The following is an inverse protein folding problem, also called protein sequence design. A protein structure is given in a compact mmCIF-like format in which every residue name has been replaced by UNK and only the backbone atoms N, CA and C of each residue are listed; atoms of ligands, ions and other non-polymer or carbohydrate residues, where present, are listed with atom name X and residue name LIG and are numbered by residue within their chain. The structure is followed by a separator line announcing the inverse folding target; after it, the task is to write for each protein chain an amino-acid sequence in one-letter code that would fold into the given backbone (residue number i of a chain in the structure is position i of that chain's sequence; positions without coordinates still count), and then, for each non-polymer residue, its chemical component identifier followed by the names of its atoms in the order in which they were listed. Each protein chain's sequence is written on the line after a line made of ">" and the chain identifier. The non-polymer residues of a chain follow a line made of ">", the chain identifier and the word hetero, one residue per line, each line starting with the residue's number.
data_IF_217525379516
#
_entry.id   IF_217525379516
#
_cell.length_a   1.000
_cell.length_b   1.000
_cell.length_c   1.000
_cell.angle_alpha   90.00
_cell.angle_beta   90.00
_cell.angle_gamma   90.00
#
_symmetry.space_group_name_H-M   'P 1'
#
loop_
_entity.id
_entity.type
_entity.pdbx_description
1 polymer ?
#
# COMPACT_ATOMS: atom_id res chain seq x y z
N UNK A 1 41.52 18.30 6.91
CA UNK A 1 40.88 19.04 6.12
C UNK A 1 40.34 18.69 4.84
N UNK A 2 40.78 17.80 3.51
CA UNK A 2 40.28 18.04 2.58
C UNK A 2 38.93 16.63 2.64
N UNK A 3 39.50 15.94 3.87
CA UNK A 3 38.80 14.71 3.89
C UNK A 3 37.61 14.88 4.78
N UNK A 4 37.29 16.07 5.21
CA UNK A 4 36.46 16.37 5.83
C UNK A 4 35.11 16.90 4.46
N UNK A 5 35.87 17.93 3.87
CA UNK A 5 35.16 18.83 2.92
C UNK A 5 34.88 18.00 1.59
N UNK A 6 35.54 16.83 1.45
CA UNK A 6 34.91 15.89 0.76
C UNK A 6 33.67 14.89 1.47
N UNK A 7 33.81 14.88 2.64
CA UNK A 7 32.16 14.08 3.48
C UNK A 7 31.11 15.00 3.39
N UNK A 8 31.53 16.31 3.30
CA UNK A 8 30.37 16.94 3.37
C UNK A 8 29.92 17.36 1.98
N UNK A 9 30.85 17.30 0.71
CA UNK A 9 30.26 17.63 -0.19
C UNK A 9 29.24 15.97 -0.90
N UNK A 10 29.83 14.88 -0.15
CA UNK A 10 29.23 13.27 -0.42
C UNK A 10 28.32 13.56 0.32
N UNK A 11 27.87 14.12 1.35
CA UNK A 11 26.95 14.24 1.91
C UNK A 11 25.83 14.98 1.37
N UNK A 12 25.90 16.57 1.41
CA UNK A 12 25.12 17.23 0.08
C UNK A 12 24.50 16.45 -1.30
N UNK A 13 25.54 16.19 -1.92
CA UNK A 13 25.02 15.23 -3.18
C UNK A 13 24.22 14.20 -2.67
N UNK A 14 24.33 12.91 -1.84
CA UNK A 14 23.49 12.33 -1.38
C UNK A 14 22.08 12.99 -0.80
N UNK A 15 22.20 14.26 -0.23
CA UNK A 15 20.95 14.42 0.33
C UNK A 15 19.85 15.11 -0.72
N UNK A 16 20.38 15.26 -1.92
CA UNK A 16 19.88 15.78 -3.46
C UNK A 16 19.68 14.86 -3.83
N UNK A 17 20.12 13.34 -4.08
CA UNK A 17 20.37 12.34 -4.98
C UNK A 17 18.73 12.10 -4.11
N UNK A 18 18.24 11.83 -3.23
CA UNK A 18 17.27 10.82 -2.17
C UNK A 18 16.19 11.11 -2.44
N UNK A 19 16.49 12.56 -2.82
CA UNK A 19 15.06 13.13 -3.37
C UNK A 19 14.75 13.71 -4.59
N UNK A 20 15.44 13.05 -5.73
CA UNK A 20 15.09 13.29 -7.17
C UNK A 20 14.29 11.72 -7.45
N UNK A 21 13.01 12.41 -8.26
CA UNK A 21 11.78 11.10 -8.69
C UNK A 21 12.86 9.98 -9.66
N UNK A 22 12.35 8.69 -9.32
CA UNK A 22 12.90 7.76 -10.37
C UNK A 22 12.46 8.42 -11.94
N UNK A 23 13.22 7.99 -13.35
CA UNK A 23 12.71 7.88 -14.25
C UNK A 23 11.15 7.18 -14.69
N UNK A 24 10.76 7.54 -14.98
CA UNK A 24 8.83 7.21 -15.34
C UNK A 24 9.02 6.51 -16.58
N UNK A 25 8.43 5.51 -16.72
CA UNK A 25 8.08 4.79 -18.02
C UNK A 25 7.73 5.74 -19.07
N UNK A 26 7.99 5.38 -20.30
CA UNK A 26 7.50 6.46 -21.71
C UNK A 26 6.19 6.15 -21.50
N UNK A 27 5.37 5.30 -21.55
CA UNK A 27 3.80 5.10 -21.65
C UNK A 27 2.74 5.73 -20.06
N UNK A 28 3.91 6.24 -19.68
CA UNK A 28 2.97 6.49 -18.29
C UNK A 28 2.61 8.32 -19.05
N UNK A 29 1.02 8.45 -18.81
CA UNK A 29 0.47 9.43 -19.75
C UNK A 29 1.21 11.04 -18.99
N UNK A 30 1.25 12.28 -19.41
CA UNK A 30 1.51 13.13 -18.84
C UNK A 30 0.33 14.01 -18.44
N UNK A 31 0.60 14.48 -17.00
CA UNK A 31 -0.91 15.08 -16.48
C UNK A 31 -0.59 16.12 -15.39
N UNK A 32 -1.34 16.78 -14.87
CA UNK A 32 -1.13 18.12 -13.68
C UNK A 32 -2.39 17.28 -12.82
N UNK A 33 -3.03 16.21 -12.73
CA UNK A 33 -3.97 15.67 -12.32
C UNK A 33 -4.67 14.65 -12.80
N UNK A 34 -5.17 13.95 -11.67
CA UNK A 34 -6.41 12.60 -11.93
C UNK A 34 -7.07 12.79 -12.93
N UNK A 35 -7.51 13.65 -13.54
CA UNK A 35 -8.55 13.66 -14.48
C UNK A 35 -7.79 13.09 -16.02
N UNK A 36 -6.40 12.87 -16.02
CA UNK A 36 -5.55 13.04 -16.98
C UNK A 36 -4.76 11.73 -16.71
N UNK A 37 -5.50 10.69 -15.93
CA UNK A 37 -5.05 9.21 -15.70
C UNK A 37 -6.18 8.19 -17.19
N UNK A 38 -5.21 7.59 -16.95
CA UNK A 38 -5.92 6.83 -18.66
C UNK A 38 -6.49 5.29 -18.23
N UNK A 39 -7.84 5.35 -18.37
CA UNK A 39 -8.17 4.27 -18.14
C UNK A 39 -7.86 2.76 -18.88
N UNK A 40 -7.42 1.86 -18.48
CA UNK A 40 -6.74 0.64 -19.47
C UNK A 40 -7.11 -0.76 -19.36
N UNK A 41 -8.30 -0.64 -18.92
CA UNK A 41 -9.20 -2.06 -18.65
C UNK A 41 -10.28 -1.55 -17.40
N UNK A 42 -11.64 -1.90 -17.73
CA UNK A 42 -12.88 -1.92 -17.03
C UNK A 42 -13.78 -3.40 -16.93
N UNK A 43 -14.04 -3.98 -15.89
CA UNK A 43 -14.23 -5.07 -15.61
C UNK A 43 -15.85 -4.99 -15.05
N UNK A 44 -16.80 -5.43 -14.76
CA UNK A 44 -18.00 -5.93 -14.63
C UNK A 44 -18.78 -4.29 -14.86
N UNK A 45 -19.94 -4.63 -14.44
CA UNK A 45 -20.56 -3.20 -14.25
C UNK A 45 -21.46 -2.79 -12.83
N UNK A 46 -21.27 -1.66 -12.72
CA UNK A 46 -21.93 -1.46 -11.61
C UNK A 46 -23.64 -1.61 -11.04
N UNK A 47 -23.70 -2.05 -10.44
CA UNK A 47 -25.16 -2.56 -9.99
C UNK A 47 -25.67 -1.24 -9.75
N UNK A 48 -26.94 -1.06 -10.31
CA UNK A 48 -28.64 -0.37 -10.53
C UNK A 48 -29.17 -0.63 -9.36
N UNK A 49 -29.60 0.35 -8.68
CA UNK A 49 -30.18 0.39 -7.40
C UNK A 49 -31.33 0.85 -7.76
N UNK A 50 -33.12 -0.02 -7.29
CA UNK A 50 -34.19 0.61 -7.71
C UNK A 50 -34.29 1.37 -6.48
N UNK A 51 -33.38 1.91 -5.66
CA UNK A 51 -33.69 2.42 -4.14
C UNK A 51 -32.48 3.47 -4.04
N UNK A 52 -32.76 4.47 -3.13
CA UNK A 52 -31.13 5.38 -3.15
C UNK A 52 -30.40 4.53 -1.94
N UNK A 53 -29.13 4.34 -2.35
CA UNK A 53 -28.48 3.68 -1.75
C UNK A 53 -27.56 4.52 -0.77
N UNK A 54 -27.73 3.80 0.67
CA UNK A 54 -26.60 4.43 2.13
C UNK A 54 -25.34 4.31 1.73
N UNK A 55 -24.57 5.43 2.03
CA UNK A 55 -23.28 5.21 2.23
C UNK A 55 -22.76 4.12 3.53
N UNK A 56 -21.75 3.67 3.20
CA UNK A 56 -21.03 2.62 4.06
C UNK A 56 -20.82 2.54 5.47
N UNK A 57 -20.88 3.99 6.03
CA UNK A 57 -20.98 4.40 7.29
C UNK A 57 -22.00 4.27 8.14
N UNK A 58 -23.22 4.81 7.09
CA UNK A 58 -24.55 4.39 7.83
C UNK A 58 -24.86 2.91 7.94
N UNK A 59 -24.55 2.59 7.00
CA UNK A 59 -24.78 0.63 7.13
C UNK A 59 -24.12 -0.12 8.06
N UNK A 60 -22.54 0.76 8.30
CA UNK A 60 -22.15 -0.39 9.41
C UNK A 60 -22.54 -0.11 10.59
N UNK A 61 -23.07 0.98 10.92
CA UNK A 61 -23.44 1.63 12.36
C UNK A 61 -24.86 1.00 12.53
N UNK A 62 -25.79 1.20 11.58
CA UNK A 62 -27.03 0.23 10.95
C UNK A 62 -27.15 -0.64 11.71
N UNK A 63 -26.39 -2.07 11.03
CA UNK A 63 -26.09 -3.02 11.52
C UNK A 63 -25.41 -3.63 12.78
N UNK A 64 -24.62 -2.21 13.19
CA UNK A 64 -23.85 -2.79 14.05
C UNK A 64 -22.10 -3.38 14.09
N UNK A 65 -21.92 -3.32 12.84
CA UNK A 65 -20.66 -4.04 12.23
C UNK A 65 -19.40 -2.86 12.67
N UNK A 66 -19.60 -1.60 13.05
CA UNK A 66 -18.16 -0.46 13.57
C UNK A 66 -18.88 0.55 14.73
N UNK A 67 -18.01 0.27 15.07
CA UNK A 67 -18.27 1.70 16.42
C UNK A 67 -16.99 2.92 16.53
N UNK A 68 -17.28 3.89 15.75
CA UNK A 68 -15.94 4.68 15.30
C UNK A 68 -16.02 5.63 16.94
N UNK A 69 -17.60 5.79 17.45
CA UNK A 69 -16.96 6.71 18.91
C UNK A 69 -16.65 6.27 19.88
N UNK A 70 -16.53 5.06 19.73
CA UNK A 70 -15.82 3.92 21.20
C UNK A 70 -14.22 4.14 20.53
N UNK A 71 -14.16 3.88 19.68
CA UNK A 71 -12.63 4.11 18.81
C UNK A 71 -12.10 5.65 19.18
N UNK A 72 -12.60 6.30 18.53
CA UNK A 72 -12.16 7.71 19.08
C UNK A 72 -11.89 8.09 20.37
N UNK A 73 -12.86 7.58 21.76
CA UNK A 73 -12.25 7.70 22.89
C UNK A 73 -11.36 7.10 23.33
N UNK A 74 -10.74 6.04 23.01
CA UNK A 74 -9.51 5.38 22.86
C UNK A 74 -7.75 5.69 21.92
N UNK A 75 -8.52 5.95 20.76
CA UNK A 75 -7.38 6.27 19.93
C UNK A 75 -7.14 7.33 18.97
N UNK A 76 -8.83 8.20 19.36
CA UNK A 76 -8.96 9.70 18.61
C UNK A 76 -9.54 8.75 17.07
N UNK A 77 -9.77 10.45 16.06
CA UNK A 77 -10.28 9.89 14.77
C UNK A 77 -9.43 9.41 14.22
N UNK A 78 -10.46 8.52 12.98
CA UNK A 78 -9.76 7.78 11.99
C UNK A 78 -8.92 6.47 12.36
N UNK A 79 -9.78 6.51 13.86
CA UNK A 79 -10.20 4.89 13.95
C UNK A 79 -11.10 3.85 13.99
N UNK A 80 -11.46 3.05 13.95
CA UNK A 80 -12.45 2.12 14.06
C UNK A 80 -12.88 0.89 15.02
N UNK A 81 -13.79 0.52 15.53
CA UNK A 81 -13.65 -0.77 16.37
C UNK A 81 -14.74 -1.68 15.19
N UNK A 82 -14.17 -2.41 14.42
CA UNK A 82 -14.75 -3.67 13.92
C UNK A 82 -15.64 -4.77 14.95
N UNK A 83 -17.05 -4.68 14.83
CA UNK A 83 -18.05 -5.62 15.84
C UNK A 83 -18.52 -6.80 15.01
N UNK A 84 -18.97 -7.81 15.55
CA UNK A 84 -19.51 -9.17 15.24
C UNK A 84 -19.13 -9.10 13.87
N UNK A 85 -20.22 -9.11 13.12
CA UNK A 85 -20.43 -9.74 11.41
C UNK A 85 -19.53 -8.80 10.63
N UNK A 86 -19.14 -7.44 11.24
CA UNK A 86 -18.06 -6.73 10.68
C UNK A 86 -16.14 -7.14 11.02
N UNK A 87 -16.01 -7.44 12.30
CA UNK A 87 -14.87 -7.90 12.51
C UNK A 87 -14.46 -9.61 11.69
N UNK A 88 -16.19 -10.30 11.62
CA UNK A 88 -16.11 -11.58 10.98
C UNK A 88 -15.41 -11.38 9.43
N UNK A 89 -16.36 -10.10 8.17
CA UNK A 89 -15.88 -10.15 7.17
C UNK A 89 -14.55 -10.01 7.04
N UNK A 90 -13.82 -8.39 7.77
CA UNK A 90 -12.60 -8.44 7.60
C UNK A 90 -11.67 -9.54 7.64
N UNK A 91 -11.43 -10.43 8.76
CA UNK A 91 -11.16 -11.62 8.92
C UNK A 91 -11.53 -12.68 7.77
N UNK A 92 -12.61 -12.77 7.13
CA UNK A 92 -12.73 -13.45 6.22
C UNK A 92 -12.02 -13.20 5.02
N UNK A 93 -12.07 -11.42 4.64
CA UNK A 93 -11.38 -11.56 3.29
C UNK A 93 -9.77 -11.91 3.44
N UNK A 94 -9.22 -10.89 4.69
CA UNK A 94 -7.77 -11.31 4.95
C UNK A 94 -7.93 -12.87 4.99
N UNK A 95 -8.51 -13.93 5.04
CA UNK A 95 -7.98 -15.48 5.08
C UNK A 95 -8.56 -15.94 3.46
N UNK A 96 -9.43 -15.26 2.71
CA UNK A 96 -9.78 -15.64 1.52
C UNK A 96 -8.72 -15.05 0.52
N UNK A 97 -7.99 -13.67 0.57
CA UNK A 97 -6.86 -13.56 -0.08
C UNK A 97 -5.19 -14.41 -0.08
N UNK A 98 -5.01 -14.55 1.27
CA UNK A 98 -3.93 -15.10 1.84
C UNK A 98 -4.19 -16.45 1.26
N UNK A 99 -5.52 -17.23 1.45
CA UNK A 99 -5.06 -18.59 0.95
C UNK A 99 -5.28 -18.81 -0.92
N UNK A 100 -5.46 -17.57 -1.62
CA UNK A 100 -5.60 -17.39 -2.94
C UNK A 100 -4.28 -17.29 -3.61
N UNK A 101 -3.83 -16.00 -2.77
CA UNK A 101 -2.11 -16.06 -2.92
C UNK A 101 -1.80 -16.96 -2.84
N UNK A 102 -1.19 -17.94 -1.83
CA UNK A 102 -0.55 -18.82 -1.32
C UNK A 102 -0.87 -20.14 -2.49
N UNK A 103 -2.28 -20.49 -2.43
CA UNK A 103 -2.72 -21.80 -3.28
C UNK A 103 -2.68 -22.02 -4.64
N UNK A 104 -3.33 -20.71 -5.04
CA UNK A 104 -3.14 -20.12 -6.48
C UNK A 104 -2.34 -19.88 -7.42
N UNK A 105 -1.94 -18.26 -6.67
CA UNK A 105 -0.92 -17.71 -7.07
C UNK A 105 0.54 -17.89 -7.13
N UNK A 106 0.78 -18.54 -6.26
CA UNK A 106 1.81 -19.59 -6.00
C UNK A 106 3.16 -18.75 -4.93
N UNK A 107 2.35 -17.72 -4.01
CA UNK A 107 3.01 -16.70 -3.16
C UNK A 107 3.32 -17.60 -2.09
N UNK A 108 4.50 -17.28 -1.20
CA UNK A 108 4.92 -17.81 -0.11
C UNK A 108 3.94 -16.87 0.84
N UNK A 109 3.42 -17.22 2.21
CA UNK A 109 3.14 -16.48 3.01
C UNK A 109 4.66 -16.28 4.06
N UNK A 110 4.19 -14.78 4.50
CA UNK A 110 5.01 -14.31 5.33
C UNK A 110 3.91 -13.49 6.62
N UNK A 111 4.90 -13.85 7.84
CA UNK A 111 4.55 -13.06 8.79
C UNK A 111 6.31 -12.27 9.58
N UNK A 112 5.97 -11.01 8.87
CA UNK A 112 7.05 -10.06 9.16
C UNK A 112 6.93 -8.91 10.07
N UNK A 113 8.20 -8.34 10.48
CA UNK A 113 8.08 -7.59 12.11
C UNK A 113 7.02 -6.05 11.33
N UNK A 114 6.43 -5.57 12.07
CA UNK A 114 5.38 -4.28 11.88
C UNK A 114 6.16 -3.16 12.32
N UNK A 115 7.40 -2.81 13.37
CA UNK A 115 8.09 -1.89 13.61
C UNK A 115 9.44 -2.89 12.69
N UNK A 116 9.64 -1.23 12.24
CA UNK A 116 11.10 -1.56 11.46
C UNK A 116 11.68 -0.24 11.46
N UNK A 117 12.99 -0.53 11.35
CA UNK A 117 13.96 0.76 11.65
C UNK A 117 13.86 1.27 10.19
N UNK A 118 14.55 3.00 10.40
CA UNK A 118 14.95 4.00 9.69
C UNK A 118 15.50 3.29 8.26
N UNK A 119 16.74 2.42 8.05
CA UNK A 119 16.89 2.36 7.40
C UNK A 119 15.84 1.40 6.46
N UNK A 120 15.44 0.68 7.19
CA UNK A 120 14.03 -0.08 6.53
C UNK A 120 13.11 0.78 5.27
N UNK A 121 12.46 1.79 6.46
CA UNK A 121 11.76 2.60 5.47
C UNK A 121 12.53 3.60 4.59
N UNK A 122 13.39 3.48 4.77
CA UNK A 122 14.71 4.39 3.64
C UNK A 122 14.68 3.43 2.06
N UNK A 123 15.14 1.80 2.23
CA UNK A 123 15.05 1.06 1.31
C UNK A 123 13.53 1.02 0.62
N UNK A 124 12.31 1.36 0.94
CA UNK A 124 11.23 1.04 0.46
C UNK A 124 10.43 2.96 -0.19
N UNK A 125 11.58 3.57 0.20
CA UNK A 125 11.39 5.13 -0.42
C UNK A 125 10.59 5.75 0.55
N UNK A 126 9.95 5.20 1.84
CA UNK A 126 8.89 6.03 2.52
C UNK A 126 9.87 7.33 3.52
N UNK A 127 11.06 7.11 4.01
CA UNK A 127 12.02 8.30 4.28
C UNK A 127 12.96 8.23 3.34
N UNK A 128 13.37 9.45 3.27
CA UNK A 128 13.23 11.06 3.85
C UNK A 128 11.97 11.53 3.22
N UNK A 129 11.04 10.91 2.27
CA UNK A 129 10.24 12.15 2.06
C UNK A 129 8.68 11.60 2.44
N UNK A 130 8.44 10.82 2.61
CA UNK A 130 7.13 11.01 3.17
C UNK A 130 7.13 10.71 4.91
N UNK A 131 8.27 11.14 6.01
CA UNK A 131 8.28 10.99 7.25
C UNK A 131 6.92 11.58 8.08
N UNK A 132 6.69 12.51 7.28
CA UNK A 132 5.14 13.14 7.96
C UNK A 132 4.11 12.33 7.87
N UNK A 133 3.95 11.32 6.76
CA UNK A 133 2.90 9.98 7.40
C UNK A 133 3.02 8.62 7.86
N UNK A 134 4.09 8.94 8.58
CA UNK A 134 4.54 7.65 9.56
C UNK A 134 4.20 7.93 10.84
N UNK A 135 3.88 7.04 11.75
CA UNK A 135 3.86 6.69 13.08
C UNK A 135 5.34 6.48 13.31
N UNK A 136 5.99 7.19 14.46
CA UNK A 136 7.57 6.51 15.28
C UNK A 136 7.40 6.44 16.95
N UNK A 137 8.25 5.12 16.82
CA UNK A 137 8.13 5.18 18.01
C UNK A 137 9.66 5.82 18.77
N UNK A 138 9.35 7.02 19.34
CA UNK A 138 10.53 7.70 19.32
C UNK A 138 11.39 7.22 20.44
N UNK A 139 10.96 6.34 21.71
CA UNK A 139 12.15 6.05 22.42
C UNK A 139 13.20 4.88 21.92
N UNK A 140 12.62 3.90 20.97
CA UNK A 140 12.89 2.86 20.52
C UNK A 140 13.67 3.05 18.81
N UNK A 141 13.10 4.24 18.41
CA UNK A 141 13.71 4.87 17.13
C UNK A 141 13.20 4.06 16.20
N UNK A 142 12.20 3.23 15.92
CA UNK A 142 11.48 2.47 15.08
C UNK A 142 10.10 3.26 14.75
N UNK A 143 9.87 2.93 13.49
CA UNK A 143 8.68 3.05 13.17
C UNK A 143 7.78 1.93 12.75
N UNK A 144 6.20 2.45 13.03
CA UNK A 144 5.33 1.44 12.80
C UNK A 144 5.05 1.01 11.00
N UNK A 145 4.67 0.03 10.11
CA UNK A 145 4.57 -0.07 8.67
C UNK A 145 3.70 0.43 8.66
N UNK A 146 3.55 1.58 7.08
CA UNK A 146 2.61 1.89 6.54
C UNK A 146 2.23 1.09 5.76
N UNK A 147 2.56 -0.21 5.06
CA UNK A 147 2.54 -1.67 4.33
C UNK A 147 3.32 -2.55 4.50
N UNK A 148 3.06 -4.07 4.01
CA UNK A 148 3.93 -5.08 4.65
C UNK A 148 5.29 -5.07 3.38
N UNK A 149 4.71 -4.11 2.20
CA UNK A 149 5.73 -4.02 1.47
C UNK A 149 7.05 -3.67 2.01
N UNK A 150 6.98 -2.47 2.90
CA UNK A 150 8.31 -2.61 3.93
C UNK A 150 9.23 -3.52 4.10
N UNK A 151 8.67 -4.46 4.84
CA UNK A 151 9.25 -5.44 5.88
C UNK A 151 9.47 -6.70 4.39
N UNK A 152 8.73 -6.79 3.45
CA UNK A 152 9.36 -7.76 2.25
C UNK A 152 9.90 -7.56 1.41
N UNK A 153 10.03 -6.42 1.04
CA UNK A 153 10.79 -5.83 -0.27
C UNK A 153 12.52 -5.77 0.52
N UNK A 154 12.54 -5.40 1.67
CA UNK A 154 13.66 -5.38 2.76
C UNK A 154 14.16 -6.89 3.01
N UNK A 155 13.41 -7.88 2.74
CA UNK A 155 14.09 -9.22 3.27
C UNK A 155 15.45 -9.81 2.90
N UNK A 156 15.80 -9.06 1.23
CA UNK A 156 17.32 -9.55 0.99
C UNK A 156 17.92 -8.28 0.37
N UNK A 157 18.03 -7.21 1.63
CA UNK A 157 18.72 -6.25 1.92
C UNK A 157 19.91 -6.62 2.28
N UNK A 158 20.93 -5.30 1.12
CA UNK A 158 22.11 -6.14 1.30
C UNK A 158 22.90 -7.72 1.35
N UNK A 159 22.19 -8.32 0.75
CA UNK A 159 22.04 -10.01 0.34
C UNK A 159 22.39 -9.90 -1.03
N UNK A 160 23.55 -10.79 -1.56
CA UNK A 160 23.58 -11.44 -2.62
C UNK A 160 22.94 -12.15 -3.19
N UNK A 161 21.86 -12.42 -3.97
CA UNK A 161 20.87 -13.67 -4.02
C UNK A 161 21.37 -14.69 -4.78
N UNK A 162 21.70 -15.98 -4.29
CA UNK A 162 22.12 -16.99 -5.05
C UNK A 162 21.46 -17.34 -6.18
N UNK A 163 22.47 -17.91 -7.55
CA UNK A 163 21.45 -18.04 -8.77
C UNK A 163 20.32 -19.02 -8.63
N UNK A 164 19.36 -19.21 -8.95
CA UNK A 164 18.55 -20.02 -9.09
C UNK A 164 17.42 -19.92 -7.82
N UNK A 165 17.54 -18.95 -6.83
CA UNK A 165 16.56 -18.87 -6.05
C UNK A 165 15.52 -17.98 -6.55
N UNK A 166 15.66 -16.88 -7.24
CA UNK A 166 14.86 -16.03 -8.28
C UNK A 166 13.73 -16.85 -9.60
N UNK A 167 12.51 -16.49 -9.63
CA UNK A 167 11.43 -15.64 -8.43
C UNK A 167 11.54 -15.74 -7.38
N UNK A 168 11.18 -14.87 -6.25
CA UNK A 168 10.78 -15.16 -4.92
C UNK A 168 9.20 -14.34 -5.18
N UNK A 169 8.44 -14.98 -4.48
CA UNK A 169 6.94 -14.14 -4.35
C UNK A 169 6.31 -14.78 -2.93
N UNK A 170 6.23 -13.30 -2.30
CA UNK A 170 5.40 -13.08 -0.84
C UNK A 170 4.44 -12.58 -0.91
N UNK A 171 3.53 -12.81 0.13
CA UNK A 171 2.15 -12.60 0.78
C UNK A 171 2.43 -12.34 2.13
N UNK A 172 1.99 -11.15 2.62
CA UNK A 172 1.73 -11.20 3.92
C UNK A 172 0.76 -10.32 4.48
N UNK A 173 -0.25 -10.63 5.56
CA UNK A 173 -1.12 -9.97 5.83
C UNK A 173 -0.58 -9.08 6.71
N UNK A 174 -0.70 -7.84 7.35
CA UNK A 174 -0.40 -6.80 8.33
C UNK A 174 -1.36 -5.91 8.94
N UNK A 175 -1.68 -5.05 9.88
CA UNK A 175 -1.95 -4.13 10.24
C UNK A 175 -1.18 -2.79 9.83
N UNK A 176 -1.54 -1.83 8.71
CA UNK A 176 -0.64 -0.87 8.12
C UNK A 176 -1.26 0.76 9.17
N UNK A 177 -0.17 1.31 9.33
CA UNK A 177 -0.56 2.70 10.10
C UNK A 177 0.28 3.64 9.10
N UNK A 178 -1.09 4.71 8.90
CA UNK A 178 -0.33 6.17 8.09
C UNK A 178 -1.30 7.28 9.18
N UNK A 179 -0.40 8.11 9.01
CA UNK A 179 -0.76 9.30 9.80
C UNK A 179 -1.86 10.45 9.42
N UNK A 180 -1.93 9.99 8.01
CA UNK A 180 -2.37 10.98 6.73
C UNK A 180 -2.39 12.40 6.76
N UNK A 181 -1.55 12.92 6.97
CA UNK A 181 -0.69 13.97 7.28
C UNK A 181 -1.41 15.18 5.64
N UNK A 182 -1.43 14.45 4.57
CA UNK A 182 -1.34 14.98 3.34
C UNK A 182 -2.99 15.24 3.08
N UNK A 183 -4.20 14.47 3.90
CA UNK A 183 -5.48 14.07 3.41
C UNK A 183 -6.05 15.45 4.04
N UNK A 184 -5.95 15.70 4.72
CA UNK A 184 -6.97 17.00 5.18
C UNK A 184 -8.23 17.20 4.13
N UNK A 185 -9.34 17.03 4.62
CA UNK A 185 -10.59 17.22 4.38
C UNK A 185 -11.15 15.97 3.46
N UNK A 186 -10.59 15.14 2.82
CA UNK A 186 -10.80 13.76 2.14
C UNK A 186 -11.27 12.49 3.19
N UNK A 187 -12.06 11.89 2.71
CA UNK A 187 -12.63 10.75 3.32
C UNK A 187 -12.84 10.72 4.84
N UNK A 188 -13.36 11.85 5.60
CA UNK A 188 -13.10 12.07 6.85
C UNK A 188 -14.43 10.88 7.63
N UNK A 189 -14.96 10.52 7.03
CA UNK A 189 -16.06 9.35 7.63
C UNK A 189 -16.14 8.09 6.63
N UNK A 190 -16.56 7.16 7.48
CA UNK A 190 -16.29 5.82 7.26
C UNK A 190 -14.95 5.18 7.38
N UNK A 191 -14.98 4.21 6.73
CA UNK A 191 -13.70 3.07 6.19
C UNK A 191 -13.26 3.38 5.72
N UNK A 192 -13.25 4.12 4.52
CA UNK A 192 -11.87 4.43 3.63
C UNK A 192 -10.59 4.94 4.30
N UNK A 193 -10.66 5.66 5.07
CA UNK A 193 -9.50 6.48 5.37
C UNK A 193 -9.45 6.62 6.75
N UNK A 194 -8.66 5.34 7.36
CA UNK A 194 -8.33 5.16 8.30
C UNK A 194 -6.45 5.50 8.96
N UNK A 195 -6.34 5.26 10.40
CA UNK A 195 -5.01 5.67 10.78
C UNK A 195 -4.42 3.97 10.77
N UNK A 196 -5.42 3.44 11.02
CA UNK A 196 -4.82 2.28 11.07
C UNK A 196 -5.69 1.43 10.31
N UNK A 197 -5.42 0.16 9.65
CA UNK A 197 -5.98 -0.98 8.42
C UNK A 197 -5.36 -1.92 8.29
N UNK A 198 -5.93 -3.50 7.59
CA UNK A 198 -4.90 -4.72 7.78
C UNK A 198 -5.17 -4.62 5.95
N UNK A 199 -4.19 -5.04 5.50
CA UNK A 199 -4.18 -5.30 4.32
C UNK A 199 -3.22 -6.64 4.03
N UNK A 200 -3.37 -6.98 2.55
CA UNK A 200 -2.70 -8.15 2.17
C UNK A 200 -1.84 -7.55 0.84
N UNK A 201 -0.75 -7.88 0.94
CA UNK A 201 0.34 -7.23 0.12
C UNK A 201 0.71 -8.64 -0.60
N UNK A 202 1.33 -8.25 -1.61
CA UNK A 202 1.87 -9.16 -2.70
C UNK A 202 3.62 -8.07 -2.97
N UNK A 203 4.62 -8.91 -3.04
CA UNK A 203 5.82 -8.53 -4.04
C UNK A 203 5.95 -9.71 -4.43
N UNK A 204 7.17 -9.37 -5.26
CA UNK A 204 7.81 -10.57 -6.11
C UNK A 204 9.26 -9.39 -6.46
N UNK A 205 10.00 -10.74 -6.32
CA UNK A 205 11.56 -10.37 -6.56
C UNK A 205 12.09 -11.47 -7.65
N UNK A 206 12.11 -10.65 -8.92
CA UNK A 206 12.52 -11.05 -9.96
C UNK A 206 13.73 -10.70 -11.14
N UNK A 207 14.17 -11.55 -11.86
CA UNK A 207 14.95 -10.69 -12.48
C UNK A 207 15.02 -9.66 -13.32
N UNK A 208 15.44 -7.94 -13.29
CA UNK A 208 15.64 -6.73 -14.04
C UNK A 208 14.31 -7.11 -15.04
N UNK A 209 14.92 -7.85 -16.04
CA UNK A 209 14.38 -8.48 -17.76
C UNK A 209 13.00 -9.14 -17.35
N UNK A 210 12.62 -9.14 -15.94
CA UNK A 210 11.55 -9.51 -16.27
C UNK A 210 9.98 -8.98 -15.47
N UNK A 211 10.97 -7.92 -14.85
CA UNK A 211 9.81 -6.90 -13.49
C UNK A 211 8.93 -6.45 -14.70
N UNK A 212 8.63 -6.14 -15.91
CA UNK A 212 7.15 -5.70 -16.13
C UNK A 212 6.38 -6.86 -16.80
N UNK A 213 6.53 -8.45 -17.06
CA UNK A 213 5.67 -9.01 -17.00
C UNK A 213 5.00 -9.45 -15.88
N UNK A 214 6.17 -9.50 -14.71
CA UNK A 214 6.05 -9.77 -13.10
C UNK A 214 4.94 -9.12 -12.91
N UNK A 215 5.02 -7.30 -13.19
CA UNK A 215 4.21 -6.14 -12.49
C UNK A 215 2.75 -6.86 -13.07
N UNK A 216 2.66 -7.02 -14.85
CA UNK A 216 1.35 -7.42 -15.18
C UNK A 216 0.77 -8.65 -14.13
N UNK A 217 0.91 -10.06 -14.21
CA UNK A 217 0.88 -10.92 -13.13
C UNK A 217 0.60 -10.60 -12.09
N UNK A 218 1.50 -9.71 -11.16
CA UNK A 218 0.68 -8.89 -9.48
C UNK A 218 -0.89 -8.66 -10.06
N UNK A 219 -1.03 -7.49 -10.73
CA UNK A 219 -2.07 -7.17 -11.30
C UNK A 219 -2.72 -7.76 -11.61
N UNK A 220 -3.07 -8.78 -12.56
CA UNK A 220 -3.70 -9.63 -12.63
C UNK A 220 -4.28 -10.47 -11.60
N UNK A 221 -3.31 -11.08 -10.48
CA UNK A 221 -3.38 -11.58 -9.44
C UNK A 221 -4.75 -10.42 -8.31
N UNK A 222 -4.59 -9.44 -7.97
CA UNK A 222 -4.68 -8.04 -7.28
C UNK A 222 -6.55 -8.07 -8.25
N UNK A 223 -6.38 -8.44 -9.59
CA UNK A 223 -8.08 -8.21 -10.09
C UNK A 223 -9.18 -9.30 -10.09
N UNK A 224 -7.79 -10.74 -9.73
CA UNK A 224 -8.61 -11.96 -9.55
C UNK A 224 -9.40 -11.80 -8.44
N UNK A 225 -8.99 -10.69 -7.03
CA UNK A 225 -9.84 -10.72 -6.13
C UNK A 225 -11.28 -10.24 -6.12
N UNK A 226 -11.19 -8.91 -6.89
CA UNK A 226 -12.28 -8.27 -7.41
C UNK A 226 -13.35 -8.91 -8.24
N UNK A 227 -12.74 -9.57 -9.18
CA UNK A 227 -13.51 -10.29 -10.46
C UNK A 227 -14.60 -11.88 -9.03
N UNK A 228 -13.08 -12.42 -8.59
CA UNK A 228 -14.06 -13.63 -7.96
C UNK A 228 -15.50 -12.96 -6.84
N UNK A 229 -14.89 -11.50 -6.23
CA UNK A 229 -16.14 -11.11 -5.15
C UNK A 229 -17.39 -10.45 -6.17
N UNK A 230 -17.11 -10.17 -7.72
CA UNK A 230 -17.87 -9.95 -8.24
C UNK A 230 -17.96 -8.50 -7.98
N UNK A 231 -16.99 -7.89 -7.42
CA UNK A 231 -16.89 -6.19 -8.00
C UNK A 231 -16.09 -5.46 -9.02
N UNK A 232 -17.47 -4.74 -9.34
CA UNK A 232 -16.70 -3.76 -10.73
C UNK A 232 -15.41 -3.20 -10.67
N UNK A 233 -14.74 -3.42 -11.51
CA UNK A 233 -13.02 -2.01 -11.17
C UNK A 233 -13.09 -1.71 -12.30
N UNK A 234 -12.00 -0.56 -12.56
CA UNK A 234 -10.94 -0.47 -13.57
C UNK A 234 -10.08 0.18 -13.13
N UNK A 235 -9.08 -0.31 -14.29
CA UNK A 235 -7.66 -0.31 -14.25
C UNK A 235 -7.35 0.94 -14.92
N UNK A 236 -6.21 1.87 -13.94
CA UNK A 236 -5.85 2.74 -14.52
C UNK A 236 -4.01 2.96 -14.28
N UNK A 237 -3.53 4.10 -15.69
CA UNK A 237 -2.71 4.38 -15.49
C UNK A 237 -2.47 5.68 -14.69
N UNK A 238 -1.86 5.59 -13.72
CA UNK A 238 -1.68 7.20 -13.25
C UNK A 238 -0.55 7.88 -14.09
N UNK A 239 -1.18 9.47 -14.37
CA UNK A 239 -0.15 10.13 -14.79
C UNK A 239 0.75 10.61 -13.98
N UNK A 240 1.58 11.47 -14.67
CA UNK A 240 3.22 12.26 -13.91
C UNK A 240 3.12 12.67 -12.82
N UNK A 241 1.66 13.70 -12.70
CA UNK A 241 2.02 14.35 -11.12
C UNK A 241 1.48 13.75 -10.38
N UNK A 242 0.62 12.85 -10.06
CA UNK A 242 0.48 11.27 -9.23
C UNK A 242 1.22 10.80 -8.53
N UNK A 243 2.52 10.16 -9.85
CA UNK A 243 3.54 9.12 -9.57
C UNK A 243 4.87 9.95 -8.85
N UNK A 244 4.70 10.84 -8.86
CA UNK A 244 5.68 11.90 -8.01
C UNK A 244 5.09 12.07 -6.74
N UNK A 245 4.03 11.60 -6.42
CA UNK A 245 3.28 11.87 -4.69
C UNK A 245 2.13 10.57 -4.22
N UNK A 246 2.45 9.78 -4.85
CA UNK A 246 1.81 7.97 -4.70
C UNK A 246 3.54 7.40 -3.74
N UNK A 247 3.13 6.33 -2.89
CA UNK A 247 3.91 5.20 -3.00
C UNK A 247 3.71 4.25 -3.89
N UNK A 248 4.56 3.24 -3.98
CA UNK A 248 4.66 2.19 -4.57
C UNK A 248 3.34 1.34 -4.52
N UNK A 249 2.64 1.31 -2.93
CA UNK A 249 1.68 0.57 -2.33
C UNK A 249 0.37 1.50 -2.82
N UNK A 250 0.30 2.51 -3.21
CA UNK A 250 -0.91 3.08 -3.46
C UNK A 250 -0.86 2.90 -5.19
N UNK A 251 -0.25 2.64 -5.99
CA UNK A 251 -0.06 2.70 -7.52
C UNK A 251 -1.09 1.69 -7.94
N UNK A 252 -1.76 0.18 -7.70
CA UNK A 252 -1.59 -0.94 -8.04
C UNK A 252 -3.21 -0.61 -8.42
N UNK A 253 -3.98 0.07 -7.55
CA UNK A 253 -5.65 -0.19 -8.01
C UNK A 253 -6.36 0.85 -7.47
N UNK A 254 -6.91 1.68 -8.13
CA UNK A 254 -7.86 2.79 -8.09
C UNK A 254 -9.26 1.97 -8.50
N UNK A 255 -9.89 1.86 -6.99
CA UNK A 255 -11.18 1.25 -7.35
C UNK A 255 -11.93 2.22 -7.53
#
# INVERSE_FOLDING_TARGET
>A
ETDNQLNEVDNKIRDILIRIPNLINEDVPQGASDEENVEVKKWGTPRDFEFEPKAHWDLVEELKMADFERAAKVSGARFVYLTKDGALLERALMNYMLTKHTTQHGYTEMMTPQLVNADTMFGTGQLPKFEEDLFKVEKEGLYTIPTAEVPLTNFYRDEIIQPGVLPELFTAQTACFRSEAGSAGRDTRGLIRLHQFDKVEMVRIVQPEDSWNALEEMTQNAEAILEELGLPYRRVILCTCLLYTSDAADDLLCV
#
